data_IF_422803536308
#
_entry.id   IF_422803536308
#
_cell.length_a   1.000
_cell.length_b   1.000
_cell.length_c   1.000
_cell.angle_alpha   90.00
_cell.angle_beta   90.00
_cell.angle_gamma   90.00
#
_symmetry.space_group_name_H-M   'P 1'
#
loop_
_entity.id
_entity.type
_entity.pdbx_description
1 polymer ?
#
# COMPACT_ATOMS: atom_id res chain seq x y z
N UNK A 1 10.42 -21.81 -31.19
CA UNK A 1 10.03 -22.60 -30.10
C UNK A 1 9.45 -21.44 -29.26
N UNK A 2 8.04 -21.08 -28.83
CA UNK A 2 7.62 -19.81 -27.69
C UNK A 2 8.11 -20.37 -26.69
N UNK A 3 8.93 -20.48 -25.54
CA UNK A 3 8.73 -20.44 -24.32
C UNK A 3 7.58 -20.75 -23.88
N UNK A 4 7.28 -21.68 -22.72
CA UNK A 4 5.34 -21.92 -22.51
C UNK A 4 5.37 -20.56 -21.35
N UNK A 5 4.56 -19.53 -21.49
CA UNK A 5 4.19 -19.08 -20.05
C UNK A 5 4.06 -19.97 -19.53
N UNK A 6 4.46 -19.58 -18.48
CA UNK A 6 4.02 -20.15 -17.08
C UNK A 6 3.29 -19.34 -16.62
N UNK A 7 1.72 -19.49 -17.05
CA UNK A 7 0.67 -18.83 -16.26
C UNK A 7 0.81 -19.09 -14.94
N UNK A 8 1.04 -18.06 -14.17
CA UNK A 8 1.62 -17.94 -12.91
C UNK A 8 0.50 -18.61 -11.85
N UNK A 9 0.96 -19.43 -11.35
CA UNK A 9 0.28 -20.44 -10.42
C UNK A 9 -0.75 -20.31 -9.38
N UNK A 10 -1.63 -20.35 -9.52
CA UNK A 10 -2.41 -19.61 -8.64
C UNK A 10 -2.60 -19.17 -7.02
N UNK A 11 -2.45 -17.90 -6.90
CA UNK A 11 -2.07 -17.65 -5.35
C UNK A 11 -2.56 -18.26 -4.26
N UNK A 12 -2.19 -18.88 -3.48
CA UNK A 12 -2.39 -19.76 -1.76
C UNK A 12 -3.91 -19.61 -1.98
N UNK A 13 -4.20 -18.50 -1.39
CA UNK A 13 -5.57 -17.68 -1.02
C UNK A 13 -6.84 -18.00 -1.82
N UNK A 14 -6.03 -17.32 -3.61
CA UNK A 14 -7.51 -17.85 -4.65
C UNK A 14 -7.40 -19.03 -4.58
N UNK A 15 -6.69 -20.00 -4.72
CA UNK A 15 -6.74 -21.55 -4.75
C UNK A 15 -7.61 -22.12 -3.28
N UNK A 16 -7.29 -21.57 -2.17
CA UNK A 16 -8.21 -21.83 -1.23
C UNK A 16 -9.46 -21.25 -1.15
N UNK A 17 -10.04 -20.21 -1.51
CA UNK A 17 -11.29 -19.42 -1.41
C UNK A 17 -11.88 -19.73 -2.79
N UNK A 18 -11.33 -20.54 -4.30
CA UNK A 18 -11.80 -21.40 -5.07
C UNK A 18 -12.82 -22.17 -4.84
N UNK A 19 -12.96 -22.93 -3.89
CA UNK A 19 -13.53 -23.69 -2.95
C UNK A 19 -14.73 -23.12 -2.82
N UNK A 20 -16.15 -23.26 -3.29
CA UNK A 20 -17.21 -23.09 -3.05
C UNK A 20 -17.82 -22.69 -1.67
N UNK A 21 -17.50 -23.75 -0.65
CA UNK A 21 -17.87 -23.74 0.74
C UNK A 21 -16.64 -23.08 1.74
N UNK A 22 -15.62 -23.11 1.21
CA UNK A 22 -14.61 -22.16 2.22
C UNK A 22 -15.29 -20.55 1.45
N UNK A 23 -15.35 -20.37 0.21
CA UNK A 23 -16.07 -18.87 -0.40
C UNK A 23 -17.35 -18.77 0.69
N UNK A 24 -18.03 -19.13 0.65
CA UNK A 24 -19.67 -19.34 1.27
C UNK A 24 -19.14 -18.73 2.81
N UNK A 25 -18.51 -19.70 3.56
CA UNK A 25 -18.05 -19.68 5.23
C UNK A 25 -17.30 -17.91 5.08
N UNK A 26 -16.48 -17.84 4.38
CA UNK A 26 -15.77 -16.34 4.62
C UNK A 26 -16.65 -15.20 4.36
N UNK A 27 -17.55 -15.40 3.59
CA UNK A 27 -18.90 -14.44 2.81
C UNK A 27 -19.68 -14.38 4.13
N UNK A 28 -19.97 -15.52 4.77
CA UNK A 28 -20.93 -15.36 6.02
C UNK A 28 -20.13 -14.61 7.15
N UNK A 29 -18.74 -14.68 7.44
CA UNK A 29 -17.67 -14.35 8.31
C UNK A 29 -17.73 -12.86 8.15
N UNK A 30 -18.02 -12.11 7.05
CA UNK A 30 -17.82 -10.65 6.41
C UNK A 30 -18.81 -10.26 6.67
N UNK A 31 -19.74 -10.30 6.26
CA UNK A 31 -20.95 -10.04 6.22
C UNK A 31 -22.37 -9.82 7.25
N UNK A 32 -21.88 -11.15 8.26
CA UNK A 32 -22.71 -11.40 9.38
C UNK A 32 -23.89 -12.58 8.51
N UNK A 33 -24.14 -12.71 7.74
CA UNK A 33 -24.72 -13.57 7.15
C UNK A 33 -24.84 -15.23 7.18
N UNK A 34 -25.71 -15.93 6.68
CA UNK A 34 -26.24 -17.18 7.27
C UNK A 34 -26.34 -18.12 5.87
N UNK A 35 -25.82 -18.05 4.68
CA UNK A 35 -25.57 -18.39 3.44
C UNK A 35 -25.34 -20.07 3.67
N UNK A 36 -26.32 -20.88 3.56
CA UNK A 36 -26.01 -22.42 2.99
C UNK A 36 -25.28 -22.86 1.77
N UNK A 37 -24.14 -24.06 2.20
CA UNK A 37 -23.14 -24.81 0.75
C UNK A 37 -23.87 -24.37 -0.22
N UNK A 38 -25.04 -24.99 -0.20
CA UNK A 38 -25.89 -25.12 -1.89
C UNK A 38 -26.18 -23.36 -2.43
N UNK A 39 -26.10 -22.61 -2.07
CA UNK A 39 -26.04 -20.86 -2.05
C UNK A 39 -25.50 -20.77 -3.57
N UNK A 40 -26.48 -19.80 -4.30
CA UNK A 40 -25.79 -19.94 -6.18
C UNK A 40 -24.43 -19.28 -5.77
N UNK A 41 -23.19 -19.54 -5.94
CA UNK A 41 -22.41 -18.36 -6.10
C UNK A 41 -21.52 -18.63 -7.43
N UNK A 42 -21.28 -17.45 -8.29
CA UNK A 42 -20.30 -16.86 -9.54
C UNK A 42 -19.03 -16.45 -9.35
N UNK A 43 -18.05 -17.75 -8.95
CA UNK A 43 -16.87 -17.04 -9.22
C UNK A 43 -16.29 -16.46 -10.49
N UNK A 44 -16.16 -14.88 -10.20
CA UNK A 44 -15.86 -14.16 -11.77
C UNK A 44 -14.55 -13.50 -11.34
N UNK A 45 -13.56 -14.31 -12.70
CA UNK A 45 -12.19 -13.95 -12.97
C UNK A 45 -11.83 -12.63 -12.90
N UNK A 46 -11.64 -11.84 -12.68
CA UNK A 46 -11.36 -10.10 -12.72
C UNK A 46 -9.96 -9.88 -14.07
N UNK A 47 -10.54 -9.73 -15.48
CA UNK A 47 -10.15 -9.72 -16.54
C UNK A 47 -9.07 -8.65 -16.18
N UNK A 48 -8.12 -8.30 -16.90
CA UNK A 48 -6.92 -6.84 -17.44
C UNK A 48 -6.23 -6.59 -16.44
N UNK A 49 -4.96 -6.44 -16.37
CA UNK A 49 -3.89 -5.87 -15.76
C UNK A 49 -4.03 -4.37 -15.88
N UNK A 50 -4.49 -3.25 -15.31
CA UNK A 50 -4.43 -2.02 -15.22
C UNK A 50 -2.87 -1.57 -13.83
N UNK A 51 -2.93 -2.72 -13.05
CA UNK A 51 -1.83 -2.45 -11.97
C UNK A 51 -1.02 -3.84 -12.13
N UNK A 52 0.02 -4.21 -12.15
CA UNK A 52 0.84 -5.49 -13.24
C UNK A 52 0.57 -6.12 -12.41
N UNK A 53 0.31 -6.45 -11.09
CA UNK A 53 0.18 -7.43 -9.65
C UNK A 53 -1.46 -7.60 -9.48
N UNK A 54 -2.37 -8.09 -10.55
CA UNK A 54 -3.73 -8.65 -10.14
C UNK A 54 -4.03 -9.65 -9.40
N UNK A 55 -3.14 -10.96 -9.58
CA UNK A 55 -2.56 -11.97 -9.29
C UNK A 55 -3.63 -12.37 -8.32
N UNK A 56 -3.81 -11.48 -6.92
CA UNK A 56 -4.11 -11.93 -5.61
C UNK A 56 -5.81 -11.96 -5.30
N UNK A 57 -6.51 -10.72 -6.64
CA UNK A 57 -7.85 -10.50 -6.53
C UNK A 57 -8.71 -11.58 -6.65
N UNK A 58 -9.31 -11.85 -5.59
CA UNK A 58 -11.15 -12.83 -5.90
C UNK A 58 -12.13 -12.28 -6.30
N UNK A 59 -13.01 -12.21 -6.60
CA UNK A 59 -14.30 -11.81 -6.75
C UNK A 59 -15.22 -12.66 -7.51
N UNK A 60 -16.59 -12.41 -6.76
CA UNK A 60 -17.37 -13.24 -7.18
C UNK A 60 -19.08 -12.36 -6.46
N UNK A 61 -20.19 -13.01 -7.35
CA UNK A 61 -21.95 -12.55 -7.11
C UNK A 61 -22.46 -13.77 -5.97
N UNK A 62 -23.44 -13.68 -5.19
CA UNK A 62 -24.06 -14.36 -4.27
C UNK A 62 -25.34 -12.77 -3.94
N UNK A 63 -26.21 -13.39 -4.31
CA UNK A 63 -27.64 -12.91 -3.47
C UNK A 63 -27.23 -11.31 -4.29
N UNK A 64 -27.60 -10.99 -5.36
CA UNK A 64 -27.45 -9.86 -6.29
C UNK A 64 -26.36 -8.99 -5.87
N UNK A 65 -25.37 -9.33 -4.93
CA UNK A 65 -24.01 -8.87 -4.28
C UNK A 65 -23.14 -8.92 -5.17
N UNK A 66 -21.86 -8.16 -5.63
CA UNK A 66 -20.80 -8.23 -6.22
C UNK A 66 -19.56 -8.40 -4.75
N UNK A 67 -19.09 -8.84 -4.35
CA UNK A 67 -18.09 -9.14 -3.68
C UNK A 67 -16.41 -9.27 -4.51
N UNK A 68 -15.75 -7.65 -3.76
CA UNK A 68 -14.43 -7.92 -4.69
C UNK A 68 -13.50 -7.69 -3.14
N UNK A 69 -12.81 -8.96 -3.77
CA UNK A 69 -11.87 -9.15 -2.16
C UNK A 69 -9.95 -9.15 -2.89
N UNK A 70 -9.71 -8.21 -2.34
CA UNK A 70 -8.55 -7.97 -2.82
C UNK A 70 -7.72 -8.62 -1.70
N UNK A 71 -6.68 -9.23 -2.32
CA UNK A 71 -5.98 -10.04 -1.38
C UNK A 71 -4.48 -9.46 -1.09
N UNK A 72 -3.70 -9.77 0.62
CA UNK A 72 -2.97 -9.22 1.09
C UNK A 72 -1.92 -7.99 0.21
N UNK A 73 -1.92 -6.88 0.41
CA UNK A 73 -0.69 -6.01 0.14
C UNK A 73 0.24 -5.98 1.55
N UNK A 74 0.96 -6.28 1.30
CA UNK A 74 1.99 -6.62 2.42
C UNK A 74 2.55 -4.69 2.94
N UNK A 75 1.78 -3.82 1.99
CA UNK A 75 1.98 -2.33 2.70
C UNK A 75 1.07 -1.78 2.63
N UNK A 76 1.10 -1.11 3.75
CA UNK A 76 -0.89 0.02 3.09
C UNK A 76 -0.36 0.66 2.50
N UNK A 77 -1.41 0.62 1.67
CA UNK A 77 -1.69 1.54 0.09
C UNK A 77 -3.15 2.43 0.60
N UNK A 78 -3.24 3.52 0.75
CA UNK A 78 -4.51 4.41 0.84
C UNK A 78 -4.82 4.26 -0.39
N UNK A 79 -4.43 4.73 -1.69
CA UNK A 79 -4.90 4.77 -2.82
C UNK A 79 -6.00 3.41 -3.46
N UNK A 80 -6.21 2.37 -2.41
CA UNK A 80 -7.47 1.04 -2.54
C UNK A 80 -8.47 1.53 -3.33
N UNK A 81 -9.11 2.85 -2.52
CA UNK A 81 -10.72 2.93 -2.46
C UNK A 81 -10.41 3.67 -4.39
N UNK A 82 -9.64 4.22 -4.81
CA UNK A 82 -9.42 4.61 -6.11
C UNK A 82 -9.22 3.53 -6.82
N UNK A 83 -8.63 2.53 -6.63
CA UNK A 83 -8.14 0.62 -7.68
C UNK A 83 -9.35 0.29 -7.75
N UNK A 84 -9.85 -0.18 -6.50
CA UNK A 84 -11.52 -0.46 -6.26
C UNK A 84 -12.68 0.08 -7.10
N UNK A 85 -13.07 1.61 -6.88
CA UNK A 85 -13.62 2.10 -8.25
C UNK A 85 -13.37 1.95 -9.56
N UNK A 86 -11.96 1.99 -10.37
CA UNK A 86 -11.28 1.12 -11.36
C UNK A 86 -11.79 -0.16 -11.52
N UNK A 87 -11.70 -0.48 -10.75
CA UNK A 87 -12.44 -2.28 -10.60
C UNK A 87 -13.82 -2.60 -10.98
N UNK A 88 -14.76 -1.83 -9.97
CA UNK A 88 -16.26 -2.08 -10.12
C UNK A 88 -16.78 -1.59 -11.28
N UNK A 89 -16.12 -0.26 -11.84
CA UNK A 89 -16.39 0.13 -12.86
C UNK A 89 -16.48 -0.62 -14.38
N UNK A 90 -14.94 -1.56 -14.22
CA UNK A 90 -14.62 -2.23 -15.74
C UNK A 90 -15.88 -3.34 -15.99
N UNK A 91 -15.99 -3.97 -14.34
CA UNK A 91 -16.72 -5.00 -14.30
C UNK A 91 -17.92 -4.59 -14.46
N UNK A 92 -19.06 -3.68 -14.18
CA UNK A 92 -19.90 -3.03 -14.33
C UNK A 92 -20.30 -2.81 -16.25
N UNK A 93 -19.31 -2.19 -16.68
CA UNK A 93 -18.93 -2.31 -17.90
C UNK A 93 -19.28 -3.29 -18.62
N UNK A 94 -18.81 -4.74 -18.57
CA UNK A 94 -18.92 -5.94 -18.78
C UNK A 94 -20.10 -6.42 -18.60
N UNK A 95 -20.97 -5.76 -17.49
CA UNK A 95 -21.98 -6.68 -17.22
C UNK A 95 -23.53 -5.89 -18.16
N UNK A 96 -23.43 -4.56 -17.75
CA UNK A 96 -24.26 -3.62 -18.23
C UNK A 96 -24.12 -2.69 -19.61
N UNK A 97 -22.73 -2.78 -20.13
CA UNK A 97 -22.68 -1.81 -21.20
C UNK A 97 -22.89 -2.62 -22.65
N UNK A 98 -24.12 -3.15 -22.20
CA UNK A 98 -25.01 -3.74 -23.83
C UNK A 98 -26.03 -3.25 -23.99
N UNK A 99 -26.32 -3.18 -25.13
CA UNK A 99 -27.49 -2.04 -25.79
C UNK A 99 -28.86 -1.92 -24.32
N UNK A 100 -28.82 -2.64 -23.27
CA UNK A 100 -29.81 -1.94 -22.29
C UNK A 100 -29.42 -0.75 -21.45
N UNK A 101 -28.49 -0.53 -21.54
CA UNK A 101 -27.88 1.06 -21.43
C UNK A 101 -28.60 1.98 -21.55
N UNK A 102 -29.28 1.77 -23.15
CA UNK A 102 -29.98 2.89 -23.64
C UNK A 102 -31.34 2.98 -23.49
N UNK A 103 -31.80 2.04 -22.86
CA UNK A 103 -32.73 1.40 -22.11
C UNK A 103 -33.74 2.69 -21.73
N UNK A 104 -35.08 3.09 -21.58
CA UNK A 104 -35.90 4.09 -21.13
C UNK A 104 -36.06 3.18 -19.47
N UNK A 105 -35.84 1.85 -19.17
CA UNK A 105 -36.12 1.76 -17.72
C UNK A 105 -34.93 1.02 -17.34
N UNK A 106 -34.71 1.49 -15.79
CA UNK A 106 -33.72 1.48 -15.18
C UNK A 106 -32.74 -0.15 -15.20
N UNK A 107 -32.02 -0.07 -15.05
CA UNK A 107 -30.81 -0.95 -15.37
C UNK A 107 -30.86 -1.24 -13.86
N UNK A 108 -31.05 -1.97 -13.38
CA UNK A 108 -30.61 -2.83 -12.09
C UNK A 108 -29.28 -3.88 -12.15
N UNK A 109 -28.00 -3.41 -11.14
CA UNK A 109 -26.79 -3.59 -11.17
C UNK A 109 -26.85 -4.63 -9.51
N UNK A 110 -25.72 -5.28 -9.28
CA UNK A 110 -25.45 -5.92 -8.65
C UNK A 110 -25.05 -5.20 -7.32
N UNK A 111 -25.08 -4.85 -6.10
CA UNK A 111 -24.54 -4.20 -4.96
C UNK A 111 -23.62 -4.33 -4.70
N UNK A 112 -22.67 -3.59 -4.67
CA UNK A 112 -20.67 -3.78 -4.46
C UNK A 112 -20.72 -4.17 -2.65
N UNK A 113 -19.93 -4.85 -2.38
CA UNK A 113 -19.35 -5.01 -1.30
C UNK A 113 -17.50 -5.36 -1.29
N UNK A 114 -16.96 -4.31 -0.73
CA UNK A 114 -15.10 -4.01 -1.58
C UNK A 114 -14.67 -4.46 0.17
N UNK A 115 -13.38 -5.30 -0.24
CA UNK A 115 -12.94 -5.57 0.88
C UNK A 115 -11.31 -5.85 1.01
N UNK A 116 -10.61 -5.21 1.92
CA UNK A 116 -9.20 -5.70 1.34
C UNK A 116 -8.77 -6.01 2.45
N UNK A 117 -7.98 -7.74 2.48
CA UNK A 117 -6.88 -8.12 3.98
C UNK A 117 -5.59 -7.77 3.49
N UNK A 118 -5.24 -6.87 4.82
CA UNK A 118 -4.31 -7.03 5.02
C UNK A 118 -3.08 -7.73 6.01
N UNK A 119 -2.31 -8.55 5.13
CA UNK A 119 -0.78 -9.30 5.83
C UNK A 119 0.46 -8.93 6.00
N UNK A 120 0.71 -7.63 6.11
CA UNK A 120 1.62 -6.76 5.95
C UNK A 120 2.14 -6.80 7.56
N UNK A 121 3.96 -6.68 7.44
CA UNK A 121 4.44 -6.41 8.55
C UNK A 121 4.50 -5.10 9.39
N UNK A 122 3.85 -4.34 8.74
CA UNK A 122 3.94 -2.54 9.39
C UNK A 122 2.36 -2.52 10.83
N UNK A 123 2.77 -1.79 11.43
CA UNK A 123 1.46 -1.91 12.47
C UNK A 123 0.41 -1.06 11.64
N UNK A 124 -0.66 -2.36 11.72
CA UNK A 124 -1.93 -1.25 10.92
C UNK A 124 -3.51 -1.57 11.91
N UNK A 125 -4.29 -0.86 12.04
CA UNK A 125 -5.54 -0.88 12.79
C UNK A 125 -6.16 -2.79 12.52
N UNK A 126 -6.79 -2.91 13.54
CA UNK A 126 -7.48 -4.83 13.14
C UNK A 126 -8.77 -4.30 12.07
N UNK A 127 -9.42 -3.61 12.29
CA UNK A 127 -10.64 -3.01 11.14
C UNK A 127 -10.35 -1.51 10.74
N UNK A 128 -11.09 -0.91 9.78
CA UNK A 128 -11.19 -0.08 9.29
C UNK A 128 -11.59 0.42 8.31
N UNK A 129 -12.00 1.71 7.96
CA UNK A 129 -13.36 2.01 6.74
C UNK A 129 -12.00 2.96 5.81
N UNK A 130 -11.86 2.74 4.42
CA UNK A 130 -10.95 3.43 3.24
C UNK A 130 -12.18 3.81 2.36
N UNK A 131 -12.40 5.88 2.74
CA UNK A 131 -12.97 5.97 1.57
C UNK A 131 -12.06 6.81 0.87
N UNK A 132 -13.07 6.98 -0.85
CA UNK A 132 -12.20 7.57 -1.77
C UNK A 132 -12.44 8.97 -1.30
N UNK A 133 -13.04 9.53 -0.76
CA UNK A 133 -13.45 10.94 -0.30
C UNK A 133 -12.15 11.15 0.53
N UNK A 134 -11.49 10.80 0.98
CA UNK A 134 -10.50 10.97 1.76
C UNK A 134 -9.39 11.23 0.59
N UNK A 135 -9.20 11.09 -0.75
CA UNK A 135 -8.21 11.37 -1.73
C UNK A 135 -8.52 12.78 -2.29
N UNK A 136 -9.71 13.28 -1.98
CA UNK A 136 -10.42 14.54 -3.23
C UNK A 136 -9.31 15.79 -2.26
N UNK A 137 -8.94 16.71 -3.58
CA UNK A 137 -8.47 17.69 -3.08
C UNK A 137 -9.20 18.55 -2.83
N UNK A 138 -10.00 18.67 -2.85
CA UNK A 138 -11.43 19.63 -2.43
C UNK A 138 -12.28 19.23 -1.10
N UNK A 139 -12.39 20.14 -0.24
CA UNK A 139 -13.39 19.82 1.03
C UNK A 139 -14.64 20.10 0.58
N UNK A 140 -15.50 19.12 0.40
CA UNK A 140 -17.07 18.79 -0.22
C UNK A 140 -18.02 18.49 0.86
N UNK A 141 -18.97 19.51 0.70
CA UNK A 141 -19.77 19.04 1.49
C UNK A 141 -20.96 17.92 1.31
N UNK A 142 -21.09 17.91 -0.39
CA UNK A 142 -21.85 16.50 -0.26
C UNK A 142 -20.61 15.34 -1.42
N UNK A 143 -20.84 14.34 -1.04
CA UNK A 143 -19.83 13.82 -1.93
C UNK A 143 -21.01 12.83 -2.75
N UNK A 144 -20.30 13.00 -4.25
CA UNK A 144 -20.62 13.02 -5.52
C UNK A 144 -20.27 11.54 -6.00
N UNK A 145 -19.78 10.76 -5.62
CA UNK A 145 -18.84 9.50 -5.88
C UNK A 145 -18.49 8.99 -5.20
N UNK A 146 -18.63 8.04 -4.66
CA UNK A 146 -18.09 7.30 -3.07
C UNK A 146 -17.47 6.07 -2.94
N UNK A 147 -16.62 5.49 -2.81
CA UNK A 147 -16.14 3.88 -2.53
C UNK A 147 -15.74 3.75 -1.16
N UNK A 148 -16.19 2.86 -0.34
CA UNK A 148 -16.02 2.76 0.54
C UNK A 148 -15.17 0.96 0.62
N UNK A 149 -14.39 0.63 1.05
CA UNK A 149 -13.45 -0.34 1.54
C UNK A 149 -13.31 -1.10 2.96
N UNK A 150 -13.76 -2.00 2.93
CA UNK A 150 -13.69 -2.76 4.34
C UNK A 150 -12.04 -3.23 4.64
N UNK A 151 -11.11 -2.43 5.44
CA UNK A 151 -9.98 -3.24 5.21
C UNK A 151 -10.13 -3.84 6.57
N UNK A 152 -9.46 -5.09 6.59
CA UNK A 152 -9.15 -5.97 7.61
C UNK A 152 -7.65 -6.44 7.93
N UNK A 153 -7.18 -6.42 8.52
CA UNK A 153 -6.31 -7.31 9.56
C UNK A 153 -6.02 -8.51 9.71
N UNK A 154 -5.61 -9.05 9.14
CA UNK A 154 -5.82 -10.56 9.33
C UNK A 154 -4.32 -11.41 9.61
N UNK A 155 -3.85 -10.25 9.89
CA UNK A 155 -2.65 -11.05 11.02
C UNK A 155 -2.97 -11.82 11.78
N UNK A 156 -2.50 -12.66 11.78
CA UNK A 156 -3.40 -13.73 13.08
C UNK A 156 -3.19 -13.18 14.82
N UNK A 157 -1.84 -12.51 15.16
CA UNK A 157 -1.93 -12.06 16.54
C UNK A 157 -2.51 -10.53 16.67
N UNK A 158 -2.94 -10.20 15.72
CA UNK A 158 -4.02 -8.98 15.82
C UNK A 158 -5.19 -8.95 15.91
N UNK A 159 -5.99 -10.40 16.06
CA UNK A 159 -7.33 -10.98 16.30
C UNK A 159 -8.37 -10.34 15.90
N UNK A 160 -8.42 -10.14 14.68
CA UNK A 160 -9.67 -9.77 13.81
C UNK A 160 -10.77 -10.67 14.17
N UNK A 161 -11.98 -9.82 13.95
CA UNK A 161 -13.38 -10.78 14.76
C UNK A 161 -14.12 -12.07 13.81
N UNK A 162 -13.00 -11.38 12.55
CA UNK A 162 -13.17 -12.55 10.80
C UNK A 162 -12.40 -14.01 11.19
N UNK A 163 -10.82 -13.54 12.14
CA UNK A 163 -10.10 -14.91 12.18
C UNK A 163 -11.00 -15.81 13.29
N UNK A 164 -12.00 -15.08 13.92
CA UNK A 164 -12.78 -15.90 14.95
C UNK A 164 -14.30 -17.05 14.44
N UNK A 165 -14.66 -16.24 13.32
CA UNK A 165 -15.42 -16.74 12.65
C UNK A 165 -15.30 -17.24 11.29
N UNK A 166 -14.87 -17.49 10.65
CA UNK A 166 -14.03 -17.90 9.29
C UNK A 166 -13.26 -19.15 9.82
N UNK A 167 -12.92 -20.36 9.93
CA UNK A 167 -11.77 -21.56 10.51
C UNK A 167 -10.85 -21.50 9.14
N UNK A 168 -11.43 -21.38 8.03
CA UNK A 168 -10.62 -21.22 7.33
C UNK A 168 -9.61 -20.42 6.52
N UNK A 169 -9.77 -19.28 7.08
CA UNK A 169 -9.31 -17.93 7.27
C UNK A 169 -7.99 -17.82 8.17
N UNK A 170 -8.55 -18.26 9.18
CA UNK A 170 -7.75 -18.46 10.66
C UNK A 170 -6.80 -19.59 10.55
N UNK A 171 -6.53 -20.36 9.72
CA UNK A 171 -5.74 -21.16 9.39
C UNK A 171 -4.84 -20.70 8.60
N UNK A 172 -5.04 -20.22 7.36
CA UNK A 172 -4.56 -19.41 6.16
C UNK A 172 -3.61 -18.20 7.32
N UNK A 173 -4.14 -17.51 8.23
CA UNK A 173 -3.58 -16.53 9.10
C UNK A 173 -2.76 -17.12 9.60
N UNK A 174 -2.79 -18.30 10.34
CA UNK A 174 -2.04 -19.20 11.58
C UNK A 174 -0.79 -19.67 10.53
N UNK A 175 -1.06 -20.26 9.47
CA UNK A 175 -0.35 -20.99 8.44
C UNK A 175 0.95 -19.22 8.13
N UNK A 176 0.57 -18.19 7.52
CA UNK A 176 1.32 -17.30 7.57
C UNK A 176 2.26 -16.88 8.22
N UNK A 177 1.55 -16.90 9.85
CA UNK A 177 2.13 -16.27 11.21
C UNK A 177 3.37 -17.13 11.36
N UNK A 178 3.03 -18.83 11.22
CA UNK A 178 4.10 -19.65 11.76
C UNK A 178 5.29 -19.62 10.87
N UNK A 179 5.61 -19.49 9.29
CA UNK A 179 6.24 -19.18 8.62
C UNK A 179 7.34 -17.85 8.71
N UNK A 180 7.00 -17.04 9.41
CA UNK A 180 6.96 -15.74 9.86
C UNK A 180 7.60 -15.91 11.08
N UNK A 181 7.33 -16.46 12.05
CA UNK A 181 7.86 -17.11 13.66
C UNK A 181 9.16 -17.61 12.77
N UNK A 182 9.12 -18.99 12.53
CA UNK A 182 10.09 -20.04 12.10
C UNK A 182 11.21 -19.27 11.12
N UNK A 183 11.16 -18.36 9.82
CA UNK A 183 11.80 -17.83 9.14
C UNK A 183 13.04 -16.76 10.13
N UNK A 184 12.36 -15.99 11.33
CA UNK A 184 12.82 -15.07 12.24
C UNK A 184 13.89 -15.97 13.02
N UNK A 185 13.44 -16.95 13.88
CA UNK A 185 14.34 -18.18 14.24
C UNK A 185 15.74 -18.85 13.57
N UNK A 186 15.39 -19.18 12.01
CA UNK A 186 16.51 -20.09 11.68
C UNK A 186 16.92 -19.00 10.43
N UNK A 187 16.25 -18.42 9.82
CA UNK A 187 16.93 -17.72 8.61
C UNK A 187 16.72 -18.09 7.74
N UNK A 188 16.06 -19.43 7.65
CA UNK A 188 15.81 -19.88 6.12
C UNK A 188 14.78 -20.43 5.99
N UNK A 189 13.90 -18.87 4.84
CA UNK A 189 12.91 -18.89 4.45
C UNK A 189 12.18 -20.41 3.67
N UNK A 190 12.48 -21.60 3.03
CA UNK A 190 12.50 -22.56 1.94
C UNK A 190 12.06 -23.37 3.76
N UNK A 191 12.71 -23.67 4.84
CA UNK A 191 12.47 -24.63 5.72
C UNK A 191 11.59 -24.15 6.72
N UNK A 192 11.47 -22.97 7.14
CA UNK A 192 10.42 -22.63 7.41
C UNK A 192 9.05 -22.71 6.97
N UNK A 193 8.95 -22.53 5.69
CA UNK A 193 7.70 -22.68 5.19
C UNK A 193 6.94 -24.22 5.29
N UNK A 194 8.76 -25.10 4.34
CA UNK A 194 8.32 -26.93 4.82
C UNK A 194 7.42 -26.81 5.84
N UNK A 195 8.40 -26.91 7.31
CA UNK A 195 8.11 -26.83 8.54
C UNK A 195 6.93 -26.99 9.06
N UNK A 196 6.48 -25.47 8.20
CA UNK A 196 4.97 -24.95 8.99
C UNK A 196 3.99 -25.51 8.41
N UNK A 197 3.90 -25.83 7.28
CA UNK A 197 3.51 -26.55 6.46
C UNK A 197 3.19 -28.16 6.89
N UNK A 198 4.38 -29.25 7.38
CA UNK A 198 4.24 -30.03 8.00
C UNK A 198 3.60 -30.19 9.24
N UNK A 199 3.63 -29.15 9.90
CA UNK A 199 3.26 -28.35 11.77
C UNK A 199 1.44 -28.52 11.60
N UNK A 200 1.06 -27.63 10.39
CA UNK A 200 -0.62 -27.27 10.25
C UNK A 200 -0.75 -28.37 9.30
N UNK A 201 -0.06 -29.53 8.89
CA UNK A 201 -0.92 -30.65 8.46
C UNK A 201 -1.08 -31.73 9.97
N UNK A 202 -0.03 -31.91 10.71
CA UNK A 202 -0.21 -32.55 11.66
C UNK A 202 -1.47 -31.84 12.53
N UNK A 203 -1.62 -30.88 13.13
CA UNK A 203 -2.50 -30.14 13.98
C UNK A 203 -3.78 -29.71 13.42
N UNK A 204 -4.06 -30.62 12.07
CA UNK A 204 -5.37 -30.34 11.16
C UNK A 204 -5.60 -28.86 10.92
N UNK A 205 -4.84 -27.99 10.75
CA UNK A 205 -4.85 -26.66 10.24
C UNK A 205 -4.74 -26.73 8.32
N UNK A 206 -5.86 -26.98 7.97
CA UNK A 206 -5.98 -26.22 6.48
C UNK A 206 -5.49 -28.05 5.94
N UNK A 207 -4.98 -28.68 6.53
CA UNK A 207 -4.44 -30.08 6.69
C UNK A 207 -4.66 -30.92 5.26
N UNK A 208 -6.01 -30.82 4.46
CA UNK A 208 -6.24 -31.35 3.56
C UNK A 208 -6.21 -30.56 2.14
N UNK A 209 -6.34 -29.31 2.60
CA UNK A 209 -5.71 -28.19 1.33
C UNK A 209 -4.26 -28.70 1.31
N UNK A 210 -3.53 -28.06 2.31
CA UNK A 210 -1.73 -28.48 2.31
C UNK A 210 -1.71 -29.63 2.17
N UNK A 211 -2.19 -30.94 1.85
CA UNK A 211 -1.97 -32.21 1.27
C UNK A 211 -1.97 -32.44 0.15
N UNK A 212 -2.95 -31.61 -0.57
CA UNK A 212 -3.74 -31.65 -1.90
C UNK A 212 -2.57 -30.21 -2.95
N UNK A 213 -2.30 -29.29 -1.96
CA UNK A 213 -1.67 -27.75 -2.93
C UNK A 213 -0.11 -27.85 -2.21
N UNK A 214 0.09 -28.88 -1.45
CA UNK A 214 1.31 -28.47 -0.05
C UNK A 214 2.45 -28.01 -1.04
N UNK A 215 2.86 -28.07 -2.26
CA UNK A 215 4.21 -28.35 -3.15
C UNK A 215 4.15 -26.88 -3.66
N UNK A 216 2.64 -26.41 -4.31
CA UNK A 216 2.64 -25.35 -5.07
C UNK A 216 2.35 -24.02 -3.85
N UNK A 217 1.19 -24.43 -2.96
CA UNK A 217 1.67 -23.15 -1.60
C UNK A 217 3.54 -23.09 -1.05
N UNK A 218 4.02 -23.90 -1.07
CA UNK A 218 5.16 -24.23 -0.68
C UNK A 218 6.01 -23.30 -1.55
N UNK A 219 5.99 -22.97 -2.94
CA UNK A 219 6.62 -22.88 -4.36
C UNK A 219 6.16 -21.48 -4.46
N UNK A 220 4.66 -20.96 -4.36
CA UNK A 220 4.54 -19.64 -3.89
C UNK A 220 4.72 -18.56 -2.76
N UNK A 221 4.38 -19.53 -1.45
CA UNK A 221 4.88 -18.70 -0.31
C UNK A 221 6.27 -18.50 -0.33
N UNK A 222 7.25 -19.38 -0.88
CA UNK A 222 8.65 -18.87 -1.11
C UNK A 222 8.87 -17.47 -1.96
N UNK A 223 8.63 -17.47 -3.00
CA UNK A 223 8.70 -16.59 -4.20
C UNK A 223 7.70 -15.09 -3.82
N UNK A 224 7.00 -15.66 -3.25
CA UNK A 224 6.01 -14.13 -2.83
C UNK A 224 6.57 -13.51 -1.12
N UNK A 225 7.09 -14.24 0.02
CA UNK A 225 7.78 -13.48 1.03
C UNK A 225 9.19 -13.04 0.34
N UNK A 226 9.86 -13.98 -0.27
CA UNK A 226 11.37 -13.56 -0.72
C UNK A 226 11.07 -11.79 -1.60
N UNK A 227 10.30 -11.89 -2.27
CA UNK A 227 9.88 -10.57 -2.99
C UNK A 227 9.84 -9.68 -1.56
N UNK A 228 8.84 -9.73 -0.90
CA UNK A 228 8.21 -8.68 0.41
C UNK A 228 10.13 -8.68 1.06
N UNK A 229 10.87 -9.59 1.23
CA UNK A 229 12.15 -9.43 1.73
C UNK A 229 12.87 -8.53 0.70
N UNK A 230 13.10 -8.46 -0.53
CA UNK A 230 13.67 -7.78 -1.18
C UNK A 230 12.98 -6.70 -1.58
N UNK A 231 11.42 -6.28 -1.51
CA UNK A 231 10.78 -5.09 -1.63
C UNK A 231 11.44 -3.95 0.11
N UNK A 232 11.51 -4.75 1.08
CA UNK A 232 12.07 -4.30 2.33
C UNK A 232 13.02 -3.50 2.26
N UNK A 233 13.80 -4.58 1.95
CA UNK A 233 15.52 -4.11 1.63
C UNK A 233 15.69 -2.74 0.90
N UNK A 234 15.01 -3.03 -0.40
CA UNK A 234 15.74 -1.72 -1.44
C UNK A 234 14.51 -0.15 -0.53
N UNK A 235 13.16 -0.19 0.33
CA UNK A 235 13.11 0.61 0.48
C UNK A 235 13.53 1.48 1.62
N UNK A 236 14.26 0.06 2.35
CA UNK A 236 15.18 0.80 3.51
C UNK A 236 16.87 1.77 3.17
N UNK A 237 17.13 0.88 2.02
CA UNK A 237 18.24 1.72 1.10
C UNK A 237 18.03 2.62 0.54
N UNK A 238 16.54 3.22 0.10
CA UNK A 238 16.21 4.27 -0.42
C UNK A 238 15.71 5.46 0.34
N UNK A 239 15.66 5.01 1.32
CA UNK A 239 15.37 5.83 2.95
C UNK A 239 16.65 6.38 3.47
N UNK A 240 17.94 5.26 3.63
CA UNK A 240 19.18 5.78 3.84
C UNK A 240 19.75 6.62 2.70
N UNK A 241 19.59 6.50 1.49
CA UNK A 241 20.05 7.51 0.46
C UNK A 241 19.58 8.69 0.32
N UNK A 242 18.09 8.65 0.88
CA UNK A 242 17.43 10.35 0.53
C UNK A 242 17.58 10.80 2.18
N UNK A 243 17.96 10.07 3.39
CA UNK A 243 18.77 11.12 4.49
C UNK A 243 19.96 11.57 4.57
N UNK A 244 20.84 10.43 3.16
CA UNK A 244 21.99 10.89 2.99
C UNK A 244 22.40 12.36 2.15
N UNK A 245 21.23 12.49 1.19
CA UNK A 245 21.10 13.33 -0.04
C UNK A 245 20.67 14.88 -0.07
N UNK A 246 19.32 14.38 1.87
CA UNK A 246 19.02 15.76 1.98
C UNK A 246 20.06 16.09 3.08
N UNK A 247 21.02 15.66 3.92
CA UNK A 247 21.93 15.96 4.86
C UNK A 247 23.11 16.71 3.75
N UNK A 248 23.62 16.11 2.71
CA UNK A 248 24.54 17.30 1.77
C UNK A 248 24.42 17.64 0.98
N UNK A 249 22.98 17.74 0.64
CA UNK A 249 21.99 18.84 0.25
C UNK A 249 21.78 20.34 1.47
N UNK A 250 21.83 20.10 2.63
CA UNK A 250 21.29 21.11 3.67
C UNK A 250 22.91 21.68 4.21
N UNK A 251 24.20 20.77 3.85
CA UNK A 251 25.30 21.41 4.00
C UNK A 251 25.54 22.18 3.36
N UNK A 252 25.50 21.86 1.82
CA UNK A 252 25.82 22.57 0.78
C UNK A 252 25.35 23.82 1.00
N UNK A 253 23.85 23.81 1.05
CA UNK A 253 23.01 24.76 1.10
C UNK A 253 23.53 26.00 2.32
N UNK A 254 23.42 25.51 3.27
CA UNK A 254 24.02 26.12 4.35
C UNK A 254 25.06 26.74 4.52
N UNK A 255 26.44 25.95 3.96
CA UNK A 255 27.61 25.90 3.87
C UNK A 255 27.77 27.68 2.69
N UNK A 256 26.75 27.54 1.82
CA UNK A 256 27.00 28.63 0.93
C UNK A 256 26.03 29.93 1.13
N UNK A 257 25.22 29.57 2.04
CA UNK A 257 24.38 30.95 2.75
C UNK A 257 25.17 31.51 3.87
N UNK A 258 25.70 30.71 4.02
CA UNK A 258 27.00 30.98 5.65
C UNK A 258 28.32 32.18 4.56
N UNK A 259 28.72 31.49 3.75
CA UNK A 259 29.41 32.57 3.17
C UNK A 259 29.03 33.74 2.33
N UNK A 260 27.56 33.83 1.63
CA UNK A 260 26.90 34.78 1.26
C UNK A 260 26.35 35.80 2.45
N UNK A 261 25.73 35.61 4.05
CA UNK A 261 25.80 36.49 4.90
C UNK A 261 26.83 36.71 5.24
N UNK A 262 28.35 36.40 5.40
CA UNK A 262 29.58 37.09 5.87
C UNK A 262 30.16 37.80 4.65
N UNK A 263 29.72 37.75 3.63
CA UNK A 263 30.14 38.39 2.39
C UNK A 263 29.02 40.03 2.98
N UNK A 264 28.01 39.57 3.03
CA UNK A 264 27.16 40.72 2.93
C UNK A 264 27.38 41.58 4.78
N UNK A 265 27.75 40.90 5.94
CA UNK A 265 28.13 41.83 7.17
C UNK A 265 29.29 42.66 6.90
N UNK A 266 30.59 41.64 6.16
CA UNK A 266 31.30 42.26 5.62
C UNK A 266 31.69 43.99 4.60
N UNK A 267 30.29 43.81 4.20
CA UNK A 267 29.88 44.84 3.22
C UNK A 267 28.91 45.54 3.83
N UNK A 268 28.12 45.74 5.07
CA UNK A 268 27.62 46.33 5.84
C UNK A 268 28.70 46.99 6.24
N UNK A 269 29.24 46.01 7.23
CA UNK A 269 30.53 46.84 8.43
C UNK A 269 31.60 47.78 7.45
N UNK A 270 31.89 47.74 6.25
CA UNK A 270 32.96 48.56 5.36
C UNK A 270 31.77 49.20 4.99
N UNK A 271 30.57 49.58 4.49
CA UNK A 271 29.27 50.91 4.68
C UNK A 271 29.32 51.24 5.83
N UNK A 272 29.42 51.20 6.58
CA UNK A 272 28.77 52.08 7.93
C UNK A 272 30.36 52.60 8.45
N UNK A 273 31.75 52.12 8.23
CA UNK A 273 32.63 53.06 8.29
C UNK A 273 33.11 53.97 7.15
N UNK A 274 32.46 53.88 6.01
CA UNK A 274 32.67 55.48 4.81
C UNK A 274 33.40 54.74 3.94
N UNK A 275 33.86 53.59 3.81
CA UNK A 275 34.78 53.30 2.64
C UNK A 275 34.09 53.23 1.46
N UNK A 276 34.57 54.00 0.12
CA UNK A 276 34.45 53.94 -0.98
C UNK A 276 33.84 52.42 -1.40
N UNK A 277 33.05 52.16 -2.40
CA UNK A 277 32.30 51.11 -2.81
C UNK A 277 32.85 50.39 -3.51
N UNK A 278 34.12 50.80 -4.73
CA UNK A 278 34.85 50.26 -5.39
C UNK A 278 35.86 49.51 -4.56
N UNK A 279 36.27 49.54 -3.20
CA UNK A 279 37.28 48.81 -2.18
C UNK A 279 35.70 47.70 -1.54
N UNK A 280 34.52 48.35 -1.06
CA UNK A 280 33.45 47.01 -0.91
C UNK A 280 33.66 46.17 -1.12
N UNK A 281 33.45 46.32 -2.98
CA UNK A 281 33.32 45.46 -4.05
C UNK A 281 34.37 44.40 -3.86
N UNK A 282 35.79 45.34 -3.89
CA UNK A 282 37.03 43.98 -4.05
C UNK A 282 37.18 43.30 -2.73
N UNK A 283 37.11 43.50 -1.41
CA UNK A 283 37.17 42.49 -0.33
C UNK A 283 35.90 41.71 0.14
N UNK A 284 34.57 42.23 -0.88
CA UNK A 284 33.43 41.65 -0.36
C UNK A 284 33.10 40.59 -1.01
N UNK A 285 33.54 40.98 -2.11
CA UNK A 285 32.85 40.10 -3.62
C UNK A 285 31.82 40.54 -4.31
N UNK A 286 31.19 41.11 -3.69
CA UNK A 286 29.60 41.70 -3.92
C UNK A 286 29.44 42.44 -4.44
N UNK A 287 28.10 42.56 -6.00
CA UNK A 287 28.46 43.84 -6.95
C UNK A 287 28.01 44.67 -6.56
N UNK A 288 28.01 45.85 -7.41
CA UNK A 288 27.32 47.47 -6.78
C UNK A 288 25.70 47.44 -6.64
N UNK A 289 25.09 46.60 -7.09
CA UNK A 289 23.96 46.57 -6.85
C UNK A 289 23.35 45.80 -5.88
N UNK A 290 24.54 45.01 -5.12
CA UNK A 290 24.24 44.00 -4.19
C UNK A 290 24.36 45.01 -2.84
N UNK A 291 25.78 46.01 -2.90
CA UNK A 291 25.73 46.31 -2.11
C UNK A 291 25.02 48.11 -1.72
N UNK A 292 23.89 48.35 -2.86
CA UNK A 292 23.54 49.05 -2.57
C UNK A 292 21.96 48.96 -2.14
N UNK A 293 21.69 48.08 -2.00
CA UNK A 293 20.55 47.20 -1.90
C UNK A 293 20.54 46.97 -0.38
N UNK A 294 21.90 46.98 0.21
CA UNK A 294 21.94 46.88 1.48
C UNK A 294 21.63 47.70 2.15
N UNK A 295 20.42 47.55 3.12
CA UNK A 295 19.85 48.49 4.20
C UNK A 295 20.14 48.05 5.89
N UNK A 296 20.33 49.18 6.28
CA UNK A 296 20.73 49.05 7.90
C UNK A 296 19.94 48.15 8.81
N UNK A 297 19.21 47.68 8.26
CA UNK A 297 18.38 46.58 8.79
C UNK A 297 18.52 44.78 8.51
N UNK A 298 19.26 45.04 7.66
CA UNK A 298 20.11 43.90 7.16
C UNK A 298 21.21 43.08 7.84
N UNK A 299 21.77 43.18 9.38
CA UNK A 299 22.04 42.52 10.09
C UNK A 299 20.97 41.39 10.50
N UNK A 300 21.55 40.14 10.17
CA UNK A 300 21.49 38.92 10.41
C UNK A 300 22.26 38.87 12.18
N UNK A 301 20.83 38.65 12.72
CA UNK A 301 20.93 37.79 14.35
C UNK A 301 21.13 36.85 14.33
N UNK A 302 22.48 36.10 14.82
CA UNK A 302 22.35 34.15 14.52
C UNK A 302 21.65 33.79 15.18
N UNK A 303 20.94 34.53 16.69
CA UNK A 303 19.96 34.11 17.52
C UNK A 303 18.53 34.36 17.43
N UNK A 304 18.12 34.92 16.10
CA UNK A 304 16.80 35.11 16.13
C UNK A 304 15.75 33.73 14.83
N UNK A 305 15.46 32.79 15.64
CA UNK A 305 14.77 31.70 14.50
C UNK A 305 13.51 32.37 13.90
N UNK A 306 13.86 32.71 12.83
CA UNK A 306 12.39 32.69 11.79
C UNK A 306 11.95 33.84 11.44
N UNK A 307 12.68 34.59 10.37
CA UNK A 307 12.13 35.26 9.10
C UNK A 307 12.08 34.64 8.07
N UNK A 308 10.79 34.75 7.85
CA UNK A 308 10.50 33.60 6.02
C UNK A 308 11.07 34.93 4.74
N UNK A 309 11.52 34.22 3.84
CA UNK A 309 11.76 34.59 2.48
C UNK A 309 10.77 34.22 1.79
#
# INVERSE_FOLDING_TARGET
MKKPKHTYKDNTFCTLFSDKENLIELYNALSGSNYDKDTPVKIVTLDDAFFGDRENDLSFIIDHKWIILTEQQSTLCPNIPLRMLAYIAREYEKLVFSREIYSKKPVKIPTPELYVFYNGLEDAPVEQEMKLSDAFMAECDKISVEVVVRFINVNYEKGAELLKRCNTMQGYSRLIHMIRVKYRECGELGTAIEESIRECQASGILAEFLKEHGGDVMSFLFEKLTREECEAIREADGYEQGKSDGFEQGEASGFEKGKLDEKRKIALNMKAAGEPIKKIIAYSGLTEAEIKALTHDDNFDPDEPGKPI
#
